data_IF_395423993756
#
_entry.id   IF_395423993756
#
_cell.length_a   1.000
_cell.length_b   1.000
_cell.length_c   1.000
_cell.angle_alpha   90.00
_cell.angle_beta   90.00
_cell.angle_gamma   90.00
#
_symmetry.space_group_name_H-M   'P 1'
#
loop_
_entity.id
_entity.type
_entity.pdbx_description
1 polymer ?
#
# COMPACT_ATOMS: atom_id res chain seq x y z
N UNK A 1 38.27 1.60 -0.73
CA UNK A 1 38.13 0.93 -1.46
C UNK A 1 36.67 0.66 -0.62
N UNK A 2 35.69 1.12 -0.88
CA UNK A 2 34.11 1.61 -0.09
C UNK A 2 33.55 -0.70 -1.01
N UNK A 3 33.48 -1.41 -0.09
CA UNK A 3 32.83 -2.63 -0.76
C UNK A 3 31.40 -2.62 -0.49
N UNK A 4 31.35 -2.71 -1.52
CA UNK A 4 29.51 -2.85 -1.53
C UNK A 4 29.69 -4.04 -2.11
N UNK A 5 28.74 -5.00 -0.76
CA UNK A 5 28.24 -6.23 -0.83
C UNK A 5 26.56 -6.25 -1.26
N UNK A 6 26.11 -6.56 -1.96
CA UNK A 6 24.78 -6.88 -2.73
C UNK A 6 24.30 -8.01 -2.45
N UNK A 7 22.72 -7.92 -1.86
CA UNK A 7 22.22 -9.09 -1.07
C UNK A 7 21.78 -10.16 -2.31
N UNK A 8 22.15 -11.39 -2.32
CA UNK A 8 22.04 -12.39 -3.21
C UNK A 8 20.46 -13.34 -3.38
N UNK A 9 19.49 -12.89 -2.05
CA UNK A 9 18.61 -13.40 -1.91
C UNK A 9 17.54 -12.55 -2.74
N UNK A 10 16.67 -12.72 -3.76
CA UNK A 10 15.92 -11.87 -4.17
C UNK A 10 14.42 -11.80 -3.42
N UNK A 11 14.34 -12.88 -2.63
CA UNK A 11 12.94 -13.16 -1.83
C UNK A 11 13.71 -11.58 -0.68
N UNK A 12 14.45 -11.59 -0.10
CA UNK A 12 15.18 -10.35 0.74
C UNK A 12 14.88 -9.08 -0.01
N UNK A 13 15.76 -9.10 -1.45
CA UNK A 13 15.63 -7.71 -1.90
C UNK A 13 14.12 -7.30 -2.44
N UNK A 14 13.19 -8.05 -2.68
CA UNK A 14 11.92 -7.70 -3.07
C UNK A 14 11.19 -7.34 -2.04
N UNK A 15 11.37 -7.64 -0.58
CA UNK A 15 11.05 -7.51 0.70
C UNK A 15 11.30 -6.43 0.64
N UNK A 16 12.28 -5.52 0.72
CA UNK A 16 13.25 -4.47 0.86
C UNK A 16 12.40 -3.38 -0.13
N UNK A 17 12.11 -3.75 -1.05
CA UNK A 17 11.52 -2.77 -2.36
C UNK A 17 10.24 -2.96 -1.79
N UNK A 18 9.08 -3.71 -1.27
CA UNK A 18 7.89 -3.68 -0.93
C UNK A 18 7.78 -2.86 0.20
N UNK A 19 8.89 -2.25 0.96
CA UNK A 19 9.41 -1.67 2.27
C UNK A 19 9.32 -0.52 2.06
N UNK A 20 10.21 -0.01 1.21
CA UNK A 20 10.59 0.91 0.53
C UNK A 20 9.70 1.79 -0.12
N UNK A 21 8.71 1.30 -0.95
CA UNK A 21 7.33 1.63 -1.69
C UNK A 21 6.38 2.08 -0.88
N UNK A 22 6.41 1.42 0.05
CA UNK A 22 5.20 1.27 1.25
C UNK A 22 5.37 3.01 2.03
N UNK A 23 6.65 2.87 2.65
CA UNK A 23 7.35 4.36 3.21
C UNK A 23 7.03 5.28 2.50
N UNK A 24 7.51 5.46 1.08
CA UNK A 24 7.58 6.59 0.19
C UNK A 24 6.71 6.68 -0.80
N UNK A 25 6.06 6.09 -1.04
CA UNK A 25 4.81 6.33 -1.98
C UNK A 25 3.01 6.41 -1.32
N UNK A 26 3.32 4.92 -0.96
CA UNK A 26 1.96 4.59 -0.06
C UNK A 26 1.48 5.16 1.21
N UNK A 27 2.15 5.34 1.89
CA UNK A 27 2.34 6.02 3.33
C UNK A 27 2.26 7.86 3.26
N UNK A 28 2.28 8.50 2.06
CA UNK A 28 2.37 9.58 1.69
C UNK A 28 0.84 9.84 1.11
N UNK A 29 0.56 8.81 0.43
CA UNK A 29 -0.65 9.15 -0.65
C UNK A 29 -2.24 8.63 1.00
N UNK A 30 -1.57 8.01 1.46
CA UNK A 30 -2.87 7.78 2.56
C UNK A 30 -2.54 8.92 3.24
N UNK A 31 -1.51 9.56 4.09
CA UNK A 31 -1.90 11.09 4.11
C UNK A 31 -2.46 12.14 3.22
N UNK A 32 -2.34 12.02 2.14
CA UNK A 32 -3.00 12.85 0.94
C UNK A 32 -4.38 13.16 1.50
N UNK A 33 -4.88 11.61 1.13
CA UNK A 33 -6.27 11.52 1.29
C UNK A 33 -7.08 11.66 2.79
N UNK A 34 -6.32 11.46 3.69
CA UNK A 34 -6.52 11.72 4.94
C UNK A 34 -7.24 13.30 4.61
N UNK A 35 -6.30 14.16 4.30
CA UNK A 35 -6.26 15.86 3.90
C UNK A 35 -7.54 15.84 3.22
N UNK A 36 -7.07 15.07 2.06
CA UNK A 36 -8.59 15.54 1.24
C UNK A 36 -10.04 15.01 1.59
N UNK A 37 -9.89 14.47 2.70
CA UNK A 37 -11.64 13.72 3.16
C UNK A 37 -11.54 14.76 3.85
N UNK A 38 -10.90 15.68 4.29
CA UNK A 38 -11.82 16.69 5.77
C UNK A 38 -11.38 17.45 4.69
N UNK A 39 -12.32 18.18 3.51
CA UNK A 39 -12.79 19.37 2.77
C UNK A 39 -13.47 20.34 3.18
N UNK A 40 -13.53 21.25 3.47
CA UNK A 40 -14.68 22.11 3.77
C UNK A 40 -15.51 22.93 3.10
N UNK A 41 -16.85 22.34 3.60
CA UNK A 41 -17.95 22.57 2.65
C UNK A 41 -19.38 22.19 3.11
N UNK A 42 -20.33 22.57 2.95
CA UNK A 42 -21.48 21.61 3.44
C UNK A 42 -21.95 20.28 3.32
N UNK A 43 -21.57 19.44 4.26
CA UNK A 43 -21.94 18.07 3.82
C UNK A 43 -23.17 17.55 3.81
N UNK A 44 -24.81 18.71 3.54
CA UNK A 44 -25.92 18.27 2.77
C UNK A 44 -25.53 18.42 1.41
N UNK A 45 -24.34 19.13 0.53
CA UNK A 45 -24.06 19.48 -0.47
C UNK A 45 -24.09 17.77 -1.66
N UNK A 46 -24.23 17.92 -2.11
CA UNK A 46 -24.44 16.52 -3.34
C UNK A 46 -23.08 16.26 -3.73
N UNK A 47 -22.30 17.73 -4.41
CA UNK A 47 -20.90 17.56 -4.95
C UNK A 47 -19.98 17.06 -4.22
N UNK A 48 -20.07 17.75 -2.40
CA UNK A 48 -18.79 17.66 -1.76
C UNK A 48 -18.99 16.09 -0.97
N UNK A 49 -20.33 15.53 -1.47
CA UNK A 49 -20.92 14.41 -0.59
C UNK A 49 -20.16 13.45 -1.33
N UNK A 50 -20.21 13.30 -2.81
CA UNK A 50 -19.80 12.75 -3.85
C UNK A 50 -18.10 12.32 -3.70
N UNK A 51 -17.50 13.61 -4.14
CA UNK A 51 -15.95 13.93 -3.76
C UNK A 51 -15.70 13.07 -2.69
N UNK A 52 -16.13 13.46 -1.43
CA UNK A 52 -15.71 12.74 0.09
C UNK A 52 -16.11 10.84 -0.38
N UNK A 53 -17.09 11.01 -0.61
CA UNK A 53 -17.39 9.38 -0.95
C UNK A 53 -16.56 8.80 -2.26
N UNK A 54 -15.96 9.60 -3.22
CA UNK A 54 -14.94 8.80 -4.05
C UNK A 54 -13.24 9.08 -3.27
N UNK A 55 -12.96 9.75 -2.74
CA UNK A 55 -11.42 9.90 -1.68
C UNK A 55 -12.00 8.46 -0.73
N UNK A 56 -12.59 8.48 0.40
CA UNK A 56 -12.76 7.39 1.13
C UNK A 56 -13.39 6.34 0.32
N UNK A 57 -13.30 5.52 -0.49
CA UNK A 57 -13.05 4.60 -1.37
C UNK A 57 -11.66 4.17 -1.93
N UNK A 58 -10.93 5.41 -2.64
CA UNK A 58 -9.67 4.77 -2.59
C UNK A 58 -9.04 4.58 -1.50
N UNK A 59 -9.26 5.57 -0.53
CA UNK A 59 -8.35 5.23 0.47
C UNK A 59 -8.44 3.94 1.43
N UNK A 60 -9.45 3.34 1.58
CA UNK A 60 -10.21 2.25 1.89
C UNK A 60 -9.33 1.27 0.59
N UNK A 61 -9.49 1.14 -0.14
CA UNK A 61 -8.60 0.07 -1.10
C UNK A 61 -6.76 0.58 -0.69
N UNK A 62 -6.28 1.57 -0.09
CA UNK A 62 -4.90 1.96 -0.40
C UNK A 62 -4.50 1.22 1.37
N UNK A 63 -5.85 1.06 1.81
CA UNK A 63 -5.53 0.57 3.27
C UNK A 63 -5.17 -0.75 3.01
N UNK A 64 -6.36 -1.36 2.44
CA UNK A 64 -6.19 -3.07 2.56
C UNK A 64 -4.85 -3.23 1.59
N UNK A 65 -4.19 -2.68 0.73
CA UNK A 65 -3.32 -2.84 -0.03
C UNK A 65 -1.88 -2.77 0.38
N UNK A 66 -2.11 -1.88 1.99
CA UNK A 66 -0.89 -1.68 2.65
C UNK A 66 -0.83 -2.53 3.67
N UNK A 67 -2.09 -3.23 4.34
CA UNK A 67 -2.27 -4.65 5.11
C UNK A 67 -1.25 -6.11 4.69
N UNK A 68 -2.08 -5.62 2.79
CA UNK A 68 -1.78 -6.96 2.33
C UNK A 68 0.15 -7.18 2.14
N UNK A 69 0.60 -5.78 2.07
CA UNK A 69 2.04 -5.75 2.26
C UNK A 69 3.01 -5.88 3.60
N UNK A 70 1.93 -5.64 4.05
CA UNK A 70 2.60 -5.89 5.56
C UNK A 70 2.79 -7.76 6.16
N UNK A 71 1.61 -8.01 5.38
CA UNK A 71 1.74 -9.59 5.25
C UNK A 71 2.71 -9.95 4.37
N UNK A 72 2.75 -9.48 3.06
CA UNK A 72 3.71 -10.01 2.18
C UNK A 72 5.10 -9.89 3.19
N UNK A 73 5.34 -8.93 3.90
CA UNK A 73 6.93 -8.24 4.04
C UNK A 73 7.08 -9.47 5.55
N UNK A 74 6.44 -10.57 6.16
CA UNK A 74 6.77 -11.24 7.08
C UNK A 74 6.16 -12.19 6.46
N UNK A 75 5.93 -12.29 5.76
CA UNK A 75 5.99 -14.07 5.02
C UNK A 75 7.33 -14.38 4.44
N UNK A 76 7.20 -15.67 4.74
CA UNK A 76 8.13 -16.56 3.55
C UNK A 76 7.38 -16.81 2.27
N UNK A 77 9.04 -16.75 1.42
CA UNK A 77 8.72 -16.74 -0.26
C UNK A 77 7.96 -18.13 -0.68
N UNK A 78 8.07 -19.38 -0.22
CA UNK A 78 7.04 -20.14 -0.26
C UNK A 78 5.27 -20.42 -0.02
N UNK A 79 5.15 -19.75 1.34
CA UNK A 79 4.03 -18.70 1.29
C UNK A 79 3.10 -18.28 0.37
N UNK A 80 3.99 -17.44 0.26
CA UNK A 80 3.34 -16.40 -0.58
C UNK A 80 3.38 -16.64 -2.21
N UNK A 81 4.12 -17.60 -3.15
CA UNK A 81 4.15 -18.22 -4.39
C UNK A 81 3.08 -19.22 -4.01
N UNK A 82 2.65 -20.00 -2.87
CA UNK A 82 1.72 -20.89 -3.03
C UNK A 82 0.86 -20.74 -2.88
N UNK A 83 0.44 -19.55 -2.22
CA UNK A 83 -0.95 -18.86 -1.87
C UNK A 83 -1.56 -18.21 -3.09
N UNK A 84 -0.36 -17.79 -3.99
CA UNK A 84 -0.31 -16.71 -5.31
C UNK A 84 -1.11 -18.10 -6.40
N UNK A 85 -0.53 -19.16 -6.25
CA UNK A 85 -0.59 -20.33 -7.32
C UNK A 85 -2.44 -20.92 -7.05
N UNK A 86 -2.63 -20.59 -5.71
CA UNK A 86 -4.04 -20.81 -5.23
C UNK A 86 -5.14 -19.94 -5.62
N UNK A 87 -4.83 -18.94 -6.08
CA UNK A 87 -5.48 -17.79 -6.64
C UNK A 87 -5.68 -17.72 -7.93
N UNK A 88 -4.35 -18.16 -8.93
CA UNK A 88 -4.53 -18.40 -9.86
C UNK A 88 -5.55 -19.89 -10.61
N UNK A 89 -6.02 -20.63 -9.90
CA UNK A 89 -6.64 -22.10 -10.21
C UNK A 89 -8.01 -21.69 -9.54
#
# INVERSE_FOLDING_TARGET
KEFFAAEKDIWKVVKQIVKERKKRELEPMLELLDKLENVDGDKKDKHVKEFVGAISGIKKLGKQADKTLDIMVKAEESWFVGTLMKLLK
#
